data_IF_532218748451
#
_entry.id   IF_532218748451
#
_cell.length_a   1.000
_cell.length_b   1.000
_cell.length_c   1.000
_cell.angle_alpha   90.00
_cell.angle_beta   90.00
_cell.angle_gamma   90.00
#
_symmetry.space_group_name_H-M   'P 1'
#
loop_
_entity.id
_entity.type
_entity.pdbx_description
1 polymer ?
#
# COMPACT_ATOMS: atom_id res chain seq x y z
N UNK A 1 1.52 9.02 -4.63
CA UNK A 1 0.18 8.64 -5.33
C UNK A 1 -0.23 7.91 -4.56
N UNK A 2 -2.05 7.58 -4.62
CA UNK A 2 -2.53 7.10 -3.69
C UNK A 2 -3.12 5.53 -4.88
N UNK A 3 -3.81 4.44 -4.55
CA UNK A 3 -3.74 3.25 -4.98
C UNK A 3 -4.76 2.58 -4.73
N UNK A 4 -5.27 2.07 -5.54
CA UNK A 4 -6.47 1.02 -5.70
C UNK A 4 -5.67 -0.56 -5.92
N UNK A 5 -5.53 -1.47 -4.63
CA UNK A 5 -5.23 -2.22 -4.42
C UNK A 5 -5.52 -3.67 -4.59
N UNK A 6 -5.02 -4.85 -5.55
CA UNK A 6 -5.82 -5.99 -5.31
C UNK A 6 -4.77 -6.57 -5.28
N UNK A 7 -4.73 -7.24 -3.56
CA UNK A 7 -3.90 -8.15 -3.56
C UNK A 7 -3.82 -9.50 -3.61
N UNK A 8 -2.71 -10.20 -4.15
CA UNK A 8 -2.40 -11.99 -4.95
C UNK A 8 -3.18 -12.56 -4.12
N UNK A 9 -4.24 -13.14 -4.47
CA UNK A 9 -4.56 -14.72 -3.45
C UNK A 9 -3.89 -15.64 -2.79
N UNK A 10 -2.80 -16.34 -3.75
CA UNK A 10 -1.94 -16.94 -3.65
C UNK A 10 -0.13 -16.65 -2.84
N UNK A 11 -0.89 -15.35 -2.20
CA UNK A 11 0.32 -14.85 -1.28
C UNK A 11 0.62 -15.89 -0.03
N UNK A 12 1.73 -16.23 0.27
CA UNK A 12 1.90 -16.65 1.53
C UNK A 12 1.50 -15.69 3.04
N UNK A 13 1.05 -16.95 3.47
CA UNK A 13 -0.11 -16.03 4.93
C UNK A 13 -1.29 -14.74 4.49
N UNK A 14 -1.64 -14.74 3.46
CA UNK A 14 -1.98 -13.41 3.49
C UNK A 14 -1.83 -12.36 3.67
N UNK A 15 -0.38 -11.78 3.11
CA UNK A 15 0.59 -10.96 4.25
C UNK A 15 0.54 -9.86 2.82
N UNK A 16 0.30 -9.73 1.27
CA UNK A 16 -0.26 -8.82 0.81
C UNK A 16 -1.49 -7.64 1.10
N UNK A 17 -2.68 -8.79 1.82
CA UNK A 17 -3.17 -7.69 2.44
C UNK A 17 -3.10 -7.36 3.43
N UNK A 18 -2.37 -7.53 4.31
CA UNK A 18 -1.48 -6.64 5.68
C UNK A 18 -1.27 -5.67 5.23
N UNK A 19 -0.35 -5.45 4.03
CA UNK A 19 0.35 -4.45 3.44
C UNK A 19 -0.51 -3.54 2.89
N UNK A 20 -1.71 -3.64 2.95
CA UNK A 20 -2.49 -2.78 1.68
C UNK A 20 -3.30 -2.06 3.10
N UNK A 21 -4.09 -2.88 3.99
CA UNK A 21 -4.54 -2.74 5.40
C UNK A 21 -3.85 -2.06 6.06
N UNK A 22 -2.42 -1.60 5.84
CA UNK A 22 -1.87 -0.34 6.28
C UNK A 22 -2.03 1.05 6.00
N UNK A 23 -2.00 1.18 4.10
CA UNK A 23 -2.70 2.21 3.13
C UNK A 23 -3.88 2.44 3.54
N UNK A 24 -4.47 1.62 3.39
CA UNK A 24 -6.70 1.61 3.84
C UNK A 24 -6.47 2.35 4.74
N UNK A 25 -6.52 1.89 5.59
CA UNK A 25 -6.68 2.25 7.29
C UNK A 25 -5.96 3.84 7.08
N UNK A 26 -5.17 4.12 6.73
CA UNK A 26 -4.60 5.56 7.14
C UNK A 26 -5.47 6.42 5.27
N UNK A 27 -6.22 5.54 4.73
CA UNK A 27 -7.18 6.34 3.69
C UNK A 27 -5.80 6.16 2.68
N UNK A 28 -4.74 5.59 2.31
CA UNK A 28 -3.83 6.25 1.63
C UNK A 28 -3.99 5.18 -0.01
N UNK A 29 -4.75 4.16 0.09
CA UNK A 29 -5.48 3.16 -0.97
C UNK A 29 -6.98 2.72 -0.51
N UNK A 30 -7.41 2.54 -1.71
CA UNK A 30 -8.39 1.36 -1.60
C UNK A 30 -8.15 -0.08 -1.98
N UNK A 31 -8.73 -0.70 -1.13
CA UNK A 31 -8.46 -2.31 -1.48
C UNK A 31 -9.57 -2.86 -2.02
N UNK A 32 -9.32 -4.11 -3.43
CA UNK A 32 -10.43 -4.74 -3.64
C UNK A 32 -9.88 -6.27 -3.68
N UNK A 33 -10.77 -6.74 -2.78
CA UNK A 33 -10.02 -8.19 -3.09
C UNK A 33 -10.11 -9.11 -4.07
N UNK A 34 -8.98 -9.65 -4.18
CA UNK A 34 -9.30 -10.43 -5.78
C UNK A 34 -10.26 -11.58 -5.97
N UNK A 35 -11.23 -11.97 -5.44
CA UNK A 35 -11.94 -12.41 -5.40
C UNK A 35 -13.59 -11.68 -5.98
N UNK A 36 -13.01 -10.40 -5.32
CA UNK A 36 -14.32 -9.60 -5.93
C UNK A 36 -13.84 -8.54 -7.16
N UNK A 37 -12.75 -8.91 -7.47
CA UNK A 37 -12.10 -7.95 -8.88
C UNK A 37 -13.28 -8.24 -9.87
N UNK A 38 -14.41 -7.48 -9.95
CA UNK A 38 -14.56 -7.78 -11.83
C UNK A 38 -14.73 -6.29 -12.32
N UNK A 39 -14.43 -6.27 -13.58
CA UNK A 39 -14.76 -5.13 -14.84
C UNK A 39 -15.19 -3.82 -14.09
N UNK A 40 -16.73 -4.46 -13.82
CA UNK A 40 -17.67 -3.45 -13.19
C UNK A 40 -17.41 -3.27 -11.61
N UNK A 41 -17.17 -3.54 -10.92
CA UNK A 41 -16.53 -3.41 -9.81
C UNK A 41 -15.45 -2.11 -9.43
N UNK A 42 -14.01 -2.58 -10.47
CA UNK A 42 -13.02 -1.71 -10.91
C UNK A 42 -13.58 -0.45 -11.41
N UNK A 43 -14.75 -0.28 -12.52
CA UNK A 43 -14.69 1.01 -13.11
C UNK A 43 -15.83 1.48 -12.20
N UNK A 44 -16.29 1.26 -11.44
CA UNK A 44 -17.60 1.83 -10.71
C UNK A 44 -16.92 2.35 -8.75
N UNK A 45 -15.25 1.80 -8.67
CA UNK A 45 -14.76 2.33 -7.66
C UNK A 45 -13.32 3.37 -8.45
N UNK A 46 -13.41 3.63 -9.77
CA UNK A 46 -12.46 4.46 -10.32
C UNK A 46 -13.39 5.55 -10.99
N UNK A 47 -14.89 5.27 -11.30
CA UNK A 47 -15.26 6.27 -11.24
C UNK A 47 -16.04 7.40 -9.60
N UNK A 48 -15.83 6.83 -8.88
CA UNK A 48 -16.29 7.37 -7.40
C UNK A 48 -15.08 7.95 -7.16
N UNK A 49 -13.40 7.91 -7.68
CA UNK A 49 -12.43 8.13 -7.18
C UNK A 49 -12.43 9.33 -8.08
N UNK A 50 -12.83 9.30 -9.24
CA UNK A 50 -12.13 10.26 -10.64
C UNK A 50 -13.73 11.19 -10.49
N UNK A 51 -14.41 11.42 -9.68
CA UNK A 51 -15.52 12.60 -9.64
C UNK A 51 -15.36 13.23 -8.00
N UNK A 52 -14.43 12.97 -7.69
CA UNK A 52 -13.86 13.72 -6.17
C UNK A 52 -12.82 14.06 -6.36
N UNK A 53 -11.60 14.64 -6.74
CA UNK A 53 -10.48 15.37 -7.26
C UNK A 53 -9.72 15.76 -5.92
N UNK A 54 -10.77 16.18 -4.93
CA UNK A 54 -9.98 16.83 -3.48
C UNK A 54 -9.67 15.41 -2.71
N UNK A 55 -10.81 14.45 -2.61
CA UNK A 55 -10.43 13.21 -2.15
C UNK A 55 -8.88 12.67 -2.81
N UNK A 56 -9.07 12.27 -4.18
CA UNK A 56 -8.00 11.89 -4.94
C UNK A 56 -6.31 12.51 -4.32
N UNK A 57 -6.32 13.69 -4.54
CA UNK A 57 -4.81 14.50 -3.56
C UNK A 57 -5.17 14.18 -2.50
N UNK A 58 -6.23 14.19 -1.13
CA UNK A 58 -5.67 13.35 -0.14
C UNK A 58 -5.21 12.37 0.20
N UNK A 59 -5.90 11.20 -0.55
CA UNK A 59 -5.55 10.28 -0.72
C UNK A 59 -4.05 9.77 -1.57
N UNK A 60 -3.48 10.75 -2.05
CA UNK A 60 -2.20 10.91 -2.81
C UNK A 60 -0.96 11.37 -1.85
N UNK A 61 -1.56 12.31 -0.58
CA UNK A 61 -0.43 13.04 0.25
C UNK A 61 -0.63 12.13 1.18
N UNK A 62 -1.76 11.31 1.51
CA UNK A 62 -1.10 10.43 3.06
C UNK A 62 -0.85 9.44 2.22
N UNK A 63 -0.77 9.08 1.46
CA UNK A 63 0.48 7.56 0.62
C UNK A 63 2.19 8.26 0.12
N UNK A 64 1.84 9.43 0.25
CA UNK A 64 3.74 10.16 0.15
C UNK A 64 3.96 10.27 1.59
N UNK A 65 2.91 10.18 2.96
CA UNK A 65 3.41 10.65 3.84
C UNK A 65 3.79 9.32 4.78
N UNK A 66 3.60 8.31 4.35
CA UNK A 66 3.66 6.86 4.69
C UNK A 66 5.01 6.04 4.24
N UNK A 67 5.43 7.18 2.75
CA UNK A 67 6.60 6.56 2.45
C UNK A 67 7.78 6.26 3.19
N UNK A 68 8.51 5.37 3.23
CA UNK A 68 9.79 5.18 3.70
C UNK A 68 10.66 4.78 2.72
N UNK A 69 11.24 6.03 1.80
CA UNK A 69 12.16 5.50 0.46
C UNK A 69 13.87 5.21 0.87
N UNK A 70 14.16 5.07 2.52
CA UNK A 70 15.20 5.33 2.65
C UNK A 70 15.31 4.10 3.45
N UNK A 71 14.35 2.62 3.49
CA UNK A 71 13.77 1.53 4.54
C UNK A 71 14.89 0.77 4.18
N UNK A 72 15.50 0.60 3.10
CA UNK A 72 16.13 -0.89 2.60
C UNK A 72 17.62 -0.32 3.23
N UNK A 73 18.57 0.94 2.77
CA UNK A 73 19.00 1.58 3.45
C UNK A 73 18.94 1.57 5.11
N UNK A 74 18.39 1.50 6.02
CA UNK A 74 18.29 1.82 7.23
C UNK A 74 18.28 0.20 7.48
N UNK A 75 17.83 -0.50 6.70
CA UNK A 75 17.73 -2.17 7.38
C UNK A 75 19.05 -2.77 6.81
N UNK A 76 19.73 -2.17 5.66
CA UNK A 76 21.03 -2.74 5.33
C UNK A 76 22.61 -2.47 6.67
N UNK A 77 22.06 -1.18 6.79
CA UNK A 77 22.97 -0.47 7.90
C UNK A 77 22.75 -0.81 9.38
N UNK A 78 21.16 -1.48 9.63
CA UNK A 78 20.76 -1.68 11.04
C UNK A 78 21.70 -3.82 11.03
N UNK A 79 21.33 -4.08 9.80
CA UNK A 79 22.20 -5.41 9.80
C UNK A 79 23.81 -5.88 10.17
N UNK A 80 24.28 -4.51 9.20
CA UNK A 80 26.11 -4.46 9.15
C UNK A 80 26.03 -4.31 10.58
N UNK A 81 25.14 -3.37 11.20
CA UNK A 81 26.10 -2.89 13.08
C UNK A 81 25.87 -4.21 14.05
N UNK A 82 24.71 -4.88 13.47
CA UNK A 82 24.86 -5.50 14.56
C UNK A 82 25.41 -7.16 13.78
N UNK A 83 26.26 -7.49 13.01
CA UNK A 83 27.42 -8.33 13.01
C UNK A 83 28.84 -7.50 13.32
N UNK A 84 28.63 -6.05 13.42
CA UNK A 84 29.85 -5.98 14.11
C UNK A 84 30.04 -5.65 15.51
N UNK A 85 29.06 -5.70 15.89
CA UNK A 85 29.01 -6.03 17.35
C UNK A 85 28.95 -7.26 17.96
N UNK A 86 29.48 -8.34 17.38
CA UNK A 86 29.17 -9.89 17.47
C UNK A 86 30.84 -10.14 17.51
N UNK A 87 31.68 -8.71 16.99
CA UNK A 87 33.26 -9.33 17.66
C UNK A 87 33.82 -8.89 18.26
#
# INVERSE_FOLDING_TARGET
VGAVLVPFPAAVDDHQTCNARLLVRQGAAVLIPDRELTAERLAAELERLCADRSRLIEMAERARSLARPEAAEEFAERCVHLLGRAA
#
